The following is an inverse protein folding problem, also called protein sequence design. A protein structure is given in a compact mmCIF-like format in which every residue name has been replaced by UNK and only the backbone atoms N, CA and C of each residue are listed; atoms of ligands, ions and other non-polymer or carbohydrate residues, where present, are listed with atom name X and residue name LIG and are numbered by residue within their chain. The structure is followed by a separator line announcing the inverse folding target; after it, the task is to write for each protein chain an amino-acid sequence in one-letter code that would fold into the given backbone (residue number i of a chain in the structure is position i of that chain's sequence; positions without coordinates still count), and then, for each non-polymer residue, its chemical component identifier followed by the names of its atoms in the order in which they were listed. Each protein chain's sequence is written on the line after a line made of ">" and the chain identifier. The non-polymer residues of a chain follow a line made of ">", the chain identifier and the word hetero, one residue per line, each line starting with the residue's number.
data_IF_217392192475
#
_entry.id   IF_217392192475
#
_cell.length_a   1.000
_cell.length_b   1.000
_cell.length_c   1.000
_cell.angle_alpha   90.00
_cell.angle_beta   90.00
_cell.angle_gamma   90.00
#
_symmetry.space_group_name_H-M   'P 1'
#
loop_
_entity.id
_entity.type
_entity.pdbx_description
1 polymer ?
#
# COMPACT_ATOMS: atom_id res chain seq x y z
N UNK A 1 -21.73 3.80 14.74
CA UNK A 1 -20.24 5.02 14.94
C UNK A 1 -20.94 6.13 14.05
N UNK A 2 -21.69 6.06 12.80
CA UNK A 2 -22.28 7.32 12.50
C UNK A 2 -23.37 8.22 12.89
N UNK A 3 -24.12 7.93 14.19
CA UNK A 3 -24.73 8.13 14.93
C UNK A 3 -23.46 8.91 16.50
N UNK A 4 -22.66 8.05 16.77
CA UNK A 4 -21.71 8.79 17.95
C UNK A 4 -21.13 9.91 17.16
N UNK A 5 -20.58 9.90 15.88
CA UNK A 5 -19.74 10.86 15.32
C UNK A 5 -20.97 12.18 14.71
N UNK A 6 -22.26 12.16 14.40
CA UNK A 6 -22.91 13.28 15.04
C UNK A 6 -22.86 13.79 15.89
N UNK A 7 -22.60 13.49 16.81
CA UNK A 7 -22.36 14.41 18.58
C UNK A 7 -20.75 14.83 18.75
N UNK A 8 -20.28 13.61 18.37
CA UNK A 8 -18.87 13.90 18.89
C UNK A 8 -17.97 14.76 17.56
N UNK A 9 -18.67 14.44 16.55
CA UNK A 9 -17.99 15.76 15.20
C UNK A 9 -16.26 14.85 14.90
N UNK A 10 -16.40 13.44 15.32
CA UNK A 10 -14.65 13.57 15.13
C UNK A 10 -14.94 11.89 14.65
N UNK A 11 -13.80 11.06 13.48
CA UNK A 11 -14.19 9.50 13.67
C UNK A 11 -14.03 8.77 13.90
N UNK A 12 -12.29 8.82 14.68
CA UNK A 12 -11.65 8.26 15.47
C UNK A 12 -12.32 8.25 16.88
N UNK A 13 -13.06 8.93 17.51
CA UNK A 13 -13.72 9.43 19.30
C UNK A 13 -14.96 8.36 18.41
N UNK A 14 -15.52 8.68 17.63
CA UNK A 14 -16.80 8.11 17.31
C UNK A 14 -16.48 6.57 17.27
N UNK A 15 -15.75 5.72 16.53
CA UNK A 15 -15.31 4.54 16.56
C UNK A 15 -14.50 4.38 17.71
N UNK A 16 -13.98 5.24 18.71
CA UNK A 16 -13.38 4.59 20.24
C UNK A 16 -14.63 4.28 20.80
N UNK A 17 -15.16 5.18 20.87
CA UNK A 17 -16.53 5.15 21.58
C UNK A 17 -17.38 3.98 21.61
N UNK A 18 -17.64 3.55 20.03
CA UNK A 18 -18.75 2.34 19.85
C UNK A 18 -17.13 1.36 20.02
N UNK A 19 -16.31 1.10 20.12
CA UNK A 19 -15.26 -0.13 20.44
C UNK A 19 -15.43 0.12 21.96
N UNK A 20 -15.10 1.22 22.85
CA UNK A 20 -15.14 0.94 24.19
C UNK A 20 -16.69 -0.10 24.54
N UNK A 21 -17.74 0.84 23.93
CA UNK A 21 -19.71 -0.16 24.40
C UNK A 21 -19.05 -1.74 24.22
N UNK A 22 -18.14 -2.28 23.53
CA UNK A 22 -17.91 -3.65 22.96
C UNK A 22 -16.82 -4.10 24.27
N UNK A 23 -16.13 -3.47 24.17
CA UNK A 23 -14.68 -4.53 25.16
C UNK A 23 -14.90 -3.91 26.84
N UNK A 24 -15.69 -2.80 27.03
CA UNK A 24 -15.74 -2.47 28.25
C UNK A 24 -14.36 -1.87 29.21
N UNK A 25 -14.25 -2.19 30.28
CA UNK A 25 -13.47 -1.53 31.61
C UNK A 25 -12.39 -1.56 31.07
N UNK A 26 -11.49 -2.48 29.95
CA UNK A 26 -10.48 -2.48 29.49
C UNK A 26 -10.10 -1.26 28.41
N UNK A 27 -11.27 -1.04 27.48
CA UNK A 27 -11.23 0.27 26.73
C UNK A 27 -10.22 1.46 26.93
N UNK A 28 -9.96 1.51 28.08
CA UNK A 28 -9.16 2.47 28.91
C UNK A 28 -7.81 2.89 28.47
N UNK A 29 -7.24 1.64 27.72
CA UNK A 29 -5.91 1.64 27.33
C UNK A 29 -5.71 1.77 26.29
N UNK A 30 -6.78 1.92 24.99
CA UNK A 30 -7.25 2.23 23.62
C UNK A 30 -7.27 3.90 23.49
N UNK A 31 -6.29 3.70 22.34
CA UNK A 31 -5.76 5.28 22.21
C UNK A 31 -5.26 6.26 23.51
N UNK A 32 -4.32 5.80 24.71
CA UNK A 32 -3.83 6.28 25.62
C UNK A 32 -2.59 6.82 24.98
N UNK A 33 -2.29 8.15 25.21
CA UNK A 33 -1.23 9.20 24.64
C UNK A 33 -1.42 9.32 23.62
N UNK A 34 -2.35 8.32 22.50
CA UNK A 34 -2.04 8.48 21.04
C UNK A 34 -2.50 9.94 20.38
N UNK A 35 -2.43 9.94 18.99
CA UNK A 35 -3.38 11.27 18.23
C UNK A 35 -4.13 10.34 17.09
N UNK A 36 -5.38 10.73 16.59
CA UNK A 36 -5.98 9.54 15.61
C UNK A 36 -5.05 9.37 14.28
N UNK A 37 -4.23 10.64 14.16
CA UNK A 37 -3.22 10.26 13.12
C UNK A 37 -2.20 8.82 13.37
N UNK A 38 -2.13 8.62 14.59
CA UNK A 38 -1.47 7.21 14.98
C UNK A 38 -2.14 6.25 14.54
N UNK A 39 -3.31 5.93 14.67
CA UNK A 39 -4.54 4.81 14.26
C UNK A 39 -4.43 5.01 12.58
N UNK A 40 -5.16 5.89 12.34
CA UNK A 40 -5.38 5.81 10.75
C UNK A 40 -4.42 5.68 10.07
N UNK A 41 -2.56 6.52 10.20
CA UNK A 41 -2.14 6.15 9.42
C UNK A 41 -1.60 4.95 9.33
N UNK A 42 -0.92 4.04 10.59
CA UNK A 42 -0.63 2.72 10.81
C UNK A 42 -1.76 1.83 10.26
N UNK A 43 -2.83 1.73 10.64
CA UNK A 43 -4.48 1.31 10.18
C UNK A 43 -4.21 1.51 8.42
N UNK A 44 -3.49 2.44 7.74
CA UNK A 44 -3.60 2.72 5.99
C UNK A 44 -2.35 1.81 5.74
N UNK A 45 -0.77 1.91 6.30
CA UNK A 45 -0.13 1.79 6.21
C UNK A 45 -0.03 -0.13 6.04
N UNK A 46 -1.16 -0.94 7.07
CA UNK A 46 -0.96 -2.34 6.75
C UNK A 46 -1.81 -2.51 6.09
N UNK A 47 -2.92 -1.91 6.07
CA UNK A 47 -3.93 -2.43 4.56
C UNK A 47 -3.52 -2.07 3.01
N UNK A 48 -2.71 -0.86 2.72
CA UNK A 48 -1.97 -1.16 1.67
C UNK A 48 -1.05 -2.22 1.60
N UNK A 49 0.04 -1.91 2.83
CA UNK A 49 0.67 -3.02 2.26
C UNK A 49 0.34 -4.58 1.56
N UNK A 50 -1.15 -4.59 2.76
CA UNK A 50 -1.51 -6.29 2.08
C UNK A 50 -2.19 -6.04 1.18
N UNK A 51 -2.65 -5.20 0.63
CA UNK A 51 -3.26 -4.93 -0.87
C UNK A 51 -2.58 -5.15 -1.55
N UNK A 52 -1.19 -4.78 -1.54
CA UNK A 52 -0.23 -4.32 -2.15
C UNK A 52 0.80 -6.29 -2.75
N UNK A 53 0.26 -6.81 -1.42
CA UNK A 53 0.58 -8.43 -1.55
C UNK A 53 -0.38 -9.18 -2.58
N UNK A 54 -1.37 -8.97 -2.88
CA UNK A 54 -2.50 -9.30 -3.89
C UNK A 54 -2.64 -9.01 -5.03
N UNK A 55 -1.94 -7.52 -5.47
CA UNK A 55 -1.15 -7.13 -6.29
C UNK A 55 -0.02 -7.90 -7.09
N UNK A 56 0.45 -8.07 -6.19
CA UNK A 56 1.80 -8.62 -6.68
C UNK A 56 1.52 -10.18 -6.83
N UNK A 57 0.60 -10.74 -6.36
CA UNK A 57 0.40 -12.16 -6.85
C UNK A 57 -0.50 -12.44 -8.23
N UNK A 58 -1.35 -11.16 -8.35
CA UNK A 58 -1.73 -11.17 -9.52
C UNK A 58 -1.09 -10.88 -10.88
N UNK A 59 0.34 -9.94 -10.47
CA UNK A 59 1.03 -9.61 -11.51
C UNK A 59 1.83 -10.97 -11.51
N UNK A 60 1.89 -11.72 -10.45
CA UNK A 60 2.69 -13.04 -10.78
C UNK A 60 1.78 -14.06 -12.11
N UNK A 61 0.58 -14.10 -11.97
CA UNK A 61 -0.49 -14.80 -12.57
C UNK A 61 -0.41 -14.05 -14.28
N UNK A 62 -0.20 -12.65 -14.05
CA UNK A 62 -0.24 -12.35 -15.65
C UNK A 62 1.31 -12.47 -15.92
N UNK A 63 2.39 -12.96 -15.63
CA UNK A 63 3.74 -12.95 -15.78
C UNK A 63 3.76 -14.43 -16.03
N UNK A 64 2.95 -15.29 -15.81
CA UNK A 64 2.66 -16.68 -16.34
C UNK A 64 2.04 -16.51 -17.41
N UNK A 65 1.06 -16.36 -17.17
CA UNK A 65 0.04 -16.41 -18.63
C UNK A 65 0.96 -15.75 -19.89
N UNK A 66 1.57 -14.92 -20.09
CA UNK A 66 2.08 -14.05 -20.71
C UNK A 66 3.51 -15.00 -21.23
N UNK A 67 4.09 -15.21 -20.28
CA UNK A 67 5.43 -16.27 -20.68
C UNK A 67 4.69 -17.44 -21.78
N UNK A 68 3.76 -18.03 -21.01
CA UNK A 68 3.01 -19.22 -21.80
C UNK A 68 3.03 -18.65 -23.15
N UNK A 69 2.05 -17.33 -22.85
CA UNK A 69 1.35 -17.29 -24.61
C UNK A 69 2.59 -16.62 -25.62
N UNK A 70 3.71 -16.05 -25.08
CA UNK A 70 4.99 -15.51 -25.41
C UNK A 70 5.57 -16.78 -26.19
N UNK A 71 5.91 -18.04 -25.43
CA UNK A 71 6.57 -18.93 -26.24
C UNK A 71 5.65 -19.90 -27.29
N UNK A 72 4.43 -19.76 -26.81
CA UNK A 72 3.11 -20.53 -28.01
C UNK A 72 3.44 -19.72 -28.66
N UNK A 73 2.88 -18.19 -29.09
CA UNK A 73 3.32 -17.65 -30.52
C UNK A 73 4.96 -17.13 -31.24
N UNK A 74 5.86 -17.80 -30.55
CA UNK A 74 7.32 -16.93 -30.66
C UNK A 74 7.04 -17.33 -32.35
N UNK A 75 6.68 -18.21 -33.07
CA UNK A 75 6.59 -17.99 -34.20
C UNK A 75 5.38 -17.50 -35.15
N UNK A 76 4.72 -16.75 -34.63
CA UNK A 76 3.40 -17.02 -35.07
C UNK A 76 3.38 -15.22 -35.39
N UNK A 77 3.41 -15.05 -37.03
CA UNK A 77 3.95 -13.84 -37.93
C UNK A 77 2.56 -12.87 -37.62
N UNK A 78 3.40 -11.62 -37.07
CA UNK A 78 2.20 -10.47 -37.51
C UNK A 78 2.54 -9.29 -38.12
N UNK A 79 2.20 -8.20 -38.39
CA UNK A 79 2.73 -7.04 -38.87
C UNK A 79 2.80 -5.93 -37.77
N UNK A 80 4.41 -5.71 -37.75
CA UNK A 80 4.93 -4.71 -36.79
C UNK A 80 4.13 -3.41 -37.24
N UNK A 81 4.07 -2.43 -36.52
CA UNK A 81 3.49 -1.19 -37.22
C UNK A 81 4.35 0.34 -36.80
N UNK A 82 4.47 1.30 -37.59
CA UNK A 82 5.68 2.73 -37.29
C UNK A 82 4.67 3.61 -37.56
N UNK A 83 4.59 5.08 -37.17
CA UNK A 83 3.95 5.96 -37.55
C UNK A 83 1.92 5.43 -37.91
N UNK A 84 1.49 4.80 -37.18
CA UNK A 84 0.33 3.90 -36.98
C UNK A 84 -0.03 3.53 -39.13
N UNK A 85 1.16 3.17 -39.76
CA UNK A 85 1.09 1.80 -40.74
C UNK A 85 2.15 0.68 -41.06
N UNK A 86 2.21 -0.36 -41.72
CA UNK A 86 1.89 -1.41 -41.68
C UNK A 86 4.16 -1.16 -41.92
N UNK A 87 4.72 -1.79 -41.28
CA UNK A 87 5.83 -1.70 -41.14
C UNK A 87 6.76 -3.60 -41.09
N UNK A 88 7.93 -3.41 -40.89
CA UNK A 88 8.43 -4.87 -40.41
C UNK A 88 7.60 -5.51 -40.27
N UNK A 89 7.63 -7.14 -40.55
CA UNK A 89 6.94 -8.17 -40.25
C UNK A 89 7.84 -8.74 -38.38
N UNK A 90 6.66 -8.87 -37.39
CA UNK A 90 7.24 -9.59 -36.17
C UNK A 90 6.44 -10.32 -36.03
N UNK A 91 7.20 -11.09 -34.68
CA UNK A 91 6.05 -12.16 -34.27
C UNK A 91 5.41 -11.48 -33.13
N UNK A 92 3.77 -12.62 -32.62
CA UNK A 92 3.21 -12.22 -31.98
C UNK A 92 3.78 -12.56 -30.61
N UNK A 93 4.38 -13.52 -30.05
CA UNK A 93 4.90 -13.57 -29.29
C UNK A 93 6.02 -12.95 -28.58
N UNK A 94 6.93 -12.16 -29.53
CA UNK A 94 7.81 -10.99 -29.25
C UNK A 94 6.72 -9.52 -28.98
N UNK A 95 5.41 -9.64 -29.81
CA UNK A 95 4.98 -8.50 -28.75
C UNK A 95 4.21 -8.82 -27.31
N UNK A 96 3.80 -9.99 -26.93
CA UNK A 96 3.94 -10.44 -25.68
C UNK A 96 4.87 -10.41 -24.89
N UNK A 97 6.14 -10.76 -25.24
CA UNK A 97 7.69 -10.36 -24.52
C UNK A 97 7.83 -8.95 -23.50
N UNK A 98 7.26 -7.80 -24.93
CA UNK A 98 7.43 -6.95 -24.55
C UNK A 98 6.47 -6.49 -23.15
N UNK A 99 5.21 -7.03 -23.14
CA UNK A 99 4.63 -6.99 -21.78
C UNK A 99 4.94 -7.73 -20.71
N UNK A 100 5.12 -8.64 -21.03
CA UNK A 100 6.30 -9.79 -20.22
C UNK A 100 7.21 -8.87 -19.26
N UNK A 101 8.25 -8.30 -20.26
CA UNK A 101 9.16 -7.40 -19.26
C UNK A 101 8.68 -5.99 -19.01
N UNK A 102 7.57 -5.49 -19.31
CA UNK A 102 6.96 -4.26 -18.93
C UNK A 102 6.20 -4.66 -17.24
N UNK A 103 5.45 -5.48 -16.99
CA UNK A 103 5.03 -6.53 -15.91
C UNK A 103 6.03 -6.72 -15.06
N UNK A 104 7.42 -7.16 -15.15
CA UNK A 104 8.42 -7.55 -14.52
C UNK A 104 8.71 -6.48 -13.83
N UNK A 105 8.96 -5.19 -14.65
CA UNK A 105 9.30 -3.74 -14.03
C UNK A 105 8.07 -3.45 -12.93
N UNK A 106 7.15 -3.44 -13.39
CA UNK A 106 5.80 -3.47 -11.97
C UNK A 106 5.67 -4.19 -11.33
N UNK A 107 6.09 -5.27 -11.36
CA UNK A 107 6.18 -6.13 -9.94
C UNK A 107 7.26 -5.61 -8.87
N UNK A 108 8.42 -4.85 -9.62
CA UNK A 108 9.80 -4.30 -8.93
C UNK A 108 8.96 -3.37 -8.38
N UNK A 109 8.85 -2.05 -9.07
CA UNK A 109 7.73 -1.12 -8.27
C UNK A 109 7.06 -0.81 -7.58
N UNK A 110 5.69 -2.19 -7.05
CA UNK A 110 5.09 -2.52 -6.13
C UNK A 110 5.99 -3.24 -5.06
N UNK A 111 7.02 -3.89 -5.03
CA UNK A 111 7.48 -4.52 -3.58
C UNK A 111 7.92 -3.17 -3.39
N UNK A 112 8.53 -2.12 -4.18
CA UNK A 112 9.78 -0.90 -3.38
C UNK A 112 8.22 -0.07 -2.88
N UNK A 113 7.41 -0.07 -3.51
CA UNK A 113 6.31 0.96 -3.16
C UNK A 113 5.51 0.54 -1.69
N UNK A 114 5.70 -1.15 -1.52
CA UNK A 114 5.07 -1.54 -1.01
C UNK A 114 6.21 -1.69 0.79
N UNK A 115 7.07 -1.84 0.38
CA UNK A 115 8.31 -1.10 1.16
C UNK A 115 8.39 0.02 1.88
N UNK A 116 8.44 1.13 1.60
CA UNK A 116 8.19 2.34 1.53
C UNK A 116 6.88 2.58 2.17
N UNK A 117 5.77 2.30 1.76
CA UNK A 117 4.42 2.80 2.62
C UNK A 117 4.29 1.70 3.96
N UNK A 118 4.91 0.72 4.09
CA UNK A 118 5.07 -0.35 5.62
C UNK A 118 5.23 0.59 6.41
N UNK A 119 5.36 1.57 6.58
CA UNK A 119 5.80 2.18 8.39
C UNK A 119 4.61 2.41 8.78
N UNK A 120 5.04 2.80 10.02
CA UNK A 120 3.86 2.96 11.37
C UNK A 120 4.42 4.52 11.88
N UNK A 121 3.84 5.27 12.24
CA UNK A 121 3.88 6.62 13.78
C UNK A 121 2.88 6.28 14.92
N UNK A 122 3.61 6.27 15.92
CA UNK A 122 2.95 6.21 17.44
C UNK A 122 3.68 7.06 18.62
N UNK A 123 3.81 8.68 17.96
CA UNK A 123 4.71 9.47 18.48
C UNK A 123 3.46 10.60 19.16
N UNK A 124 2.41 10.18 18.91
CA UNK A 124 1.16 11.24 19.54
C UNK A 124 1.26 12.54 18.92
N UNK A 125 0.86 13.72 19.33
CA UNK A 125 -0.15 14.55 18.08
C UNK A 125 1.04 15.71 17.31
N UNK A 126 2.18 15.55 18.26
CA UNK A 126 3.13 16.17 17.64
C UNK A 126 4.76 15.47 16.96
N UNK A 127 4.76 14.52 17.09
CA UNK A 127 5.76 13.54 17.26
C UNK A 127 6.90 13.25 18.25
N UNK A 128 6.30 13.52 19.56
CA UNK A 128 7.50 14.14 20.65
C UNK A 128 7.17 13.21 21.53
N UNK A 129 6.28 11.79 21.67
CA UNK A 129 6.32 11.23 22.66
C UNK A 129 5.71 11.43 23.88
N UNK A 130 5.13 12.89 23.73
CA UNK A 130 5.20 13.34 25.06
C UNK A 130 3.86 12.73 26.39
N UNK A 131 3.25 11.89 25.60
CA UNK A 131 2.32 10.86 26.52
C UNK A 131 2.28 9.67 25.77
N UNK A 132 3.42 9.07 25.33
CA UNK A 132 3.23 7.56 24.95
C UNK A 132 4.70 7.33 24.69
N UNK A 133 5.29 6.06 25.11
CA UNK A 133 6.79 5.45 25.02
C UNK A 133 7.27 5.02 23.54
N UNK A 134 7.97 5.45 23.01
CA UNK A 134 8.39 4.88 22.29
C UNK A 134 8.59 3.14 22.18
N UNK A 135 8.66 3.04 23.16
CA UNK A 135 8.59 1.35 23.45
C UNK A 135 7.48 0.50 22.43
N UNK A 136 6.24 1.92 22.94
CA UNK A 136 5.30 1.39 22.08
C UNK A 136 5.00 1.44 20.66
N UNK A 137 5.69 2.32 19.91
CA UNK A 137 5.46 1.94 18.90
C UNK A 137 6.75 1.29 17.96
N UNK A 138 7.43 1.06 18.60
CA UNK A 138 7.98 -0.60 18.39
C UNK A 138 7.83 -1.38 18.49
N UNK A 139 7.01 -1.98 19.98
CA UNK A 139 6.05 -2.92 20.07
C UNK A 139 5.01 -3.30 18.68
N UNK A 140 4.24 -2.30 18.36
CA UNK A 140 3.11 -1.90 17.05
C UNK A 140 4.07 -2.09 15.91
N UNK A 141 5.08 -1.75 15.78
CA UNK A 141 5.92 -1.75 14.04
C UNK A 141 6.14 -3.39 14.48
N UNK A 142 6.67 -4.20 15.06
CA UNK A 142 6.82 -5.33 15.20
C UNK A 142 6.10 -6.33 15.01
N UNK A 143 4.64 -6.06 15.96
CA UNK A 143 3.80 -6.80 15.95
C UNK A 143 2.81 -6.83 14.50
N UNK A 144 3.02 -5.39 13.70
CA UNK A 144 2.08 -5.18 12.56
C UNK A 144 3.40 -4.99 11.07
N UNK A 145 4.44 -5.75 11.70
CA UNK A 145 5.51 -6.02 10.39
C UNK A 145 5.74 -4.68 9.69
N UNK A 146 5.77 -4.12 10.10
CA UNK A 146 5.68 -2.30 9.79
C UNK A 146 7.41 -1.77 10.32
N UNK A 147 7.94 -0.68 9.53
CA UNK A 147 9.28 0.02 10.20
C UNK A 147 8.30 1.22 10.95
N UNK A 148 9.66 1.78 11.69
CA UNK A 148 9.35 2.81 12.39
C UNK A 148 9.65 4.20 11.65
N UNK A 149 8.44 5.37 11.60
CA UNK A 149 8.73 6.46 10.90
C UNK A 149 9.91 7.14 11.74
N UNK A 150 10.98 7.28 11.05
CA UNK A 150 12.30 7.90 11.71
C UNK A 150 11.85 9.42 12.16
N UNK A 151 11.16 9.97 11.86
CA UNK A 151 10.70 11.19 11.98
C UNK A 151 9.24 11.67 11.41
N UNK A 152 8.34 11.75 12.53
CA UNK A 152 6.83 11.85 12.55
C UNK A 152 6.43 13.45 12.95
N UNK A 153 5.51 13.58 12.65
CA UNK A 153 5.08 15.07 13.29
C UNK A 153 3.29 14.38 13.44
N UNK A 154 2.21 15.10 13.62
CA UNK A 154 1.26 15.03 13.59
C UNK A 154 0.80 13.65 13.27
N UNK A 155 1.36 13.43 11.60
CA UNK A 155 1.11 12.58 10.53
C UNK A 155 2.66 11.45 9.68
N UNK A 156 2.38 10.29 9.50
CA UNK A 156 3.40 9.90 8.68
C UNK A 156 3.75 10.60 7.86
N UNK A 157 5.02 10.79 7.12
CA UNK A 157 5.20 11.96 6.03
C UNK A 157 4.78 11.67 4.77
N UNK A 158 3.53 12.56 4.04
CA UNK A 158 2.89 12.28 3.22
C UNK A 158 3.31 11.94 1.58
N UNK A 159 4.67 12.52 1.62
CA UNK A 159 5.43 11.68 0.64
C UNK A 159 5.92 9.96 0.12
N UNK A 160 5.41 9.24 1.15
CA UNK A 160 5.52 8.07 1.05
C UNK A 160 4.14 7.50 0.43
N UNK A 161 3.14 8.49 0.59
CA UNK A 161 1.52 7.91 0.13
C UNK A 161 1.44 8.57 -1.50
N UNK A 162 2.32 9.35 -1.56
CA UNK A 162 2.21 10.41 -3.12
C UNK A 162 3.23 9.21 -4.25
N UNK A 163 4.36 8.77 -3.58
CA UNK A 163 5.50 7.48 -4.29
C UNK A 163 4.26 6.19 -4.15
N UNK A 164 3.74 6.16 -3.11
CA UNK A 164 2.89 4.65 -3.35
C UNK A 164 1.55 4.46 -4.33
N UNK A 165 0.65 5.76 -4.64
CA UNK A 165 0.06 6.22 -5.55
C UNK A 165 0.13 6.06 -7.06
N UNK A 166 1.41 6.77 -7.09
CA UNK A 166 2.38 7.33 -8.24
C UNK A 166 2.61 5.73 -8.90
N UNK A 167 3.61 4.70 -8.03
CA UNK A 167 3.57 3.94 -8.87
C UNK A 167 2.62 2.63 -8.56
N UNK A 168 1.18 2.85 -8.61
CA UNK A 168 0.14 2.13 -8.34
C UNK A 168 -0.21 2.84 -10.18
N UNK A 169 -0.56 4.18 -10.36
CA UNK A 169 -0.52 5.03 -11.81
C UNK A 169 0.17 4.08 -12.86
N UNK A 170 1.74 4.28 -12.18
CA UNK A 170 2.54 3.57 -13.79
C UNK A 170 2.22 2.07 -13.78
N UNK A 171 1.78 1.49 -12.86
CA UNK A 171 1.49 -0.07 -13.24
C UNK A 171 0.13 -0.17 -13.93
N UNK A 172 -0.77 0.76 -13.92
CA UNK A 172 -2.09 1.01 -14.48
C UNK A 172 -1.91 1.33 -15.64
N UNK A 173 -0.49 2.19 -15.81
CA UNK A 173 -0.75 3.01 -17.57
C UNK A 173 -0.69 1.76 -19.01
#
# INVERSE_FOLDING_TARGET
>A
IDEIERTTKHDVIAFLTHVTEIVGPEARFLHQGMTSSDVNDTALAVQLSRATDLLIEDVDLVLAALQKRAFEHKLTPTVGRSHGIHAEPTTFGLKLAGHYAEFQRAKERLAMAKFEIATCAISGAVGTFANVAPEVEAHVAEKMGLAVEPVSTQVIPRDRHAAYFAALGVVAS
#
